data_IF_831893597372
#
_entry.id   IF_831893597372
#
_cell.length_a   1.000
_cell.length_b   1.000
_cell.length_c   1.000
_cell.angle_alpha   90.00
_cell.angle_beta   90.00
_cell.angle_gamma   90.00
#
_symmetry.space_group_name_H-M   'P 1'
#
loop_
_entity.id
_entity.type
_entity.pdbx_description
1 polymer ?
#
# COMPACT_ATOMS: atom_id res chain seq x y z
N UNK A 1 -33.99 26.38 -8.55
CA UNK A 1 -33.38 25.74 -8.51
C UNK A 1 -32.51 25.63 -7.99
N UNK A 2 -31.94 25.08 -7.58
CA UNK A 2 -31.35 25.09 -7.19
C UNK A 2 -30.57 24.20 -7.20
N UNK A 3 -29.55 23.53 -6.87
CA UNK A 3 -28.84 23.47 -6.84
C UNK A 3 -27.96 23.35 -6.65
N UNK A 4 -27.36 22.67 -6.24
CA UNK A 4 -26.68 22.84 -5.02
C UNK A 4 -26.37 21.78 -5.03
N UNK A 5 -25.80 20.90 -4.98
CA UNK A 5 -25.81 19.94 -4.67
C UNK A 5 -24.59 19.93 -3.84
N UNK A 6 -23.91 19.97 -5.18
CA UNK A 6 -22.95 19.90 -4.90
C UNK A 6 -21.42 19.70 -3.66
N UNK A 7 -22.28 20.02 -3.80
CA UNK A 7 -21.17 20.61 -3.22
C UNK A 7 -20.92 19.79 -2.13
N UNK A 8 -21.49 20.10 -2.08
CA UNK A 8 -21.24 19.12 -0.79
C UNK A 8 -20.18 18.24 -1.21
N UNK A 9 -20.06 18.08 -1.36
CA UNK A 9 -19.75 16.94 -1.24
C UNK A 9 -18.09 16.74 -1.34
N UNK A 10 -17.62 17.38 -1.78
CA UNK A 10 -16.67 16.59 -1.72
C UNK A 10 -15.65 17.32 -1.53
N UNK A 11 -14.98 16.74 -0.06
CA UNK A 11 -13.86 17.00 0.87
C UNK A 11 -12.80 16.28 0.26
N UNK A 12 -12.66 15.58 -0.95
CA UNK A 12 -11.85 15.00 -1.09
C UNK A 12 -11.07 15.95 -2.13
N UNK A 13 -9.91 15.60 -2.36
CA UNK A 13 -9.03 16.46 -3.52
C UNK A 13 -7.97 15.32 -3.76
N UNK A 14 -7.82 15.36 -5.18
CA UNK A 14 -6.28 14.85 -5.06
C UNK A 14 -5.69 15.62 -5.91
N UNK A 15 -4.42 15.81 -5.87
CA UNK A 15 -3.29 16.24 -6.95
C UNK A 15 -2.08 15.87 -6.52
N UNK A 16 -2.12 15.71 -8.30
CA UNK A 16 -0.81 15.24 -8.67
C UNK A 16 0.34 15.91 -8.61
N UNK A 17 1.54 15.20 -7.98
CA UNK A 17 2.48 16.20 -7.05
C UNK A 17 3.86 15.73 -8.43
N UNK A 18 4.70 16.79 -8.58
CA UNK A 18 5.57 16.29 -9.48
C UNK A 18 6.47 16.03 -8.37
N UNK A 19 7.71 14.91 -9.40
CA UNK A 19 8.67 14.26 -8.50
C UNK A 19 9.03 14.99 -7.72
N UNK A 20 9.69 16.07 -7.86
CA UNK A 20 10.63 16.91 -7.02
C UNK A 20 9.91 17.04 -6.10
N UNK A 21 8.64 17.08 -5.56
CA UNK A 21 7.60 17.61 -4.31
C UNK A 21 7.57 16.58 -3.36
N UNK A 22 7.67 14.68 -3.88
CA UNK A 22 7.50 13.92 -3.89
C UNK A 22 8.37 13.78 -2.14
N UNK A 23 7.65 13.67 -0.77
CA UNK A 23 8.34 13.82 0.36
C UNK A 23 9.42 12.89 0.22
N UNK A 24 10.15 13.73 0.72
CA UNK A 24 11.55 12.39 1.03
C UNK A 24 12.18 10.92 1.97
N UNK A 25 10.98 10.83 2.67
CA UNK A 25 10.87 9.59 3.73
C UNK A 25 10.37 8.74 2.06
N UNK A 26 9.29 9.17 1.39
CA UNK A 26 8.79 8.35 0.65
C UNK A 26 9.65 8.11 -0.67
N UNK A 27 10.38 8.96 -1.01
CA UNK A 27 11.69 8.40 -2.23
C UNK A 27 12.55 7.46 -1.55
N UNK A 28 13.11 7.95 -0.30
CA UNK A 28 14.47 6.81 0.30
C UNK A 28 13.30 5.45 0.41
N UNK A 29 11.82 5.58 0.95
CA UNK A 29 11.50 4.12 0.76
C UNK A 29 11.78 3.19 -0.61
N UNK A 30 11.37 3.76 -1.32
CA UNK A 30 10.96 3.34 -2.72
C UNK A 30 12.65 3.26 -2.66
N UNK A 31 13.69 4.15 -3.33
CA UNK A 31 14.98 3.93 -3.40
C UNK A 31 15.68 2.54 -2.60
N UNK A 32 15.01 2.23 -1.20
CA UNK A 32 15.64 0.89 -0.96
C UNK A 32 15.02 -0.09 -0.96
N UNK A 33 14.00 -0.09 -1.25
CA UNK A 33 12.83 -1.60 -1.14
C UNK A 33 12.77 -1.75 -2.99
N UNK A 34 13.13 -0.91 -3.76
CA UNK A 34 12.64 -0.72 -4.95
C UNK A 34 13.29 -0.47 -5.84
N UNK A 35 14.86 -0.63 -5.69
CA UNK A 35 15.61 0.21 -6.26
C UNK A 35 15.81 0.15 -7.84
N UNK A 36 14.78 -0.54 -8.52
CA UNK A 36 15.02 -0.61 -9.99
C UNK A 36 13.74 -0.55 -10.43
N UNK A 37 12.63 0.61 -9.87
CA UNK A 37 11.30 0.75 -10.18
C UNK A 37 11.09 1.91 -9.62
N UNK A 38 11.44 3.13 -10.77
CA UNK A 38 11.13 4.46 -10.20
C UNK A 38 9.62 4.88 -10.22
N UNK A 39 9.77 5.85 -9.51
CA UNK A 39 8.44 6.63 -9.43
C UNK A 39 7.97 7.47 -10.52
N UNK A 40 6.56 7.03 -11.25
CA UNK A 40 6.27 7.38 -11.86
C UNK A 40 5.41 8.34 -11.88
N UNK A 41 4.74 7.91 -10.70
CA UNK A 41 3.64 9.13 -10.68
C UNK A 41 3.19 9.22 -9.07
N UNK A 42 3.10 10.46 -8.74
CA UNK A 42 2.82 10.88 -7.12
C UNK A 42 1.49 11.18 -7.05
N UNK A 43 -0.02 10.98 -6.08
CA UNK A 43 -0.76 11.43 -5.72
C UNK A 43 -1.12 11.68 -4.49
N UNK A 44 -1.27 13.12 -3.81
CA UNK A 44 -1.75 13.43 -2.99
C UNK A 44 -3.03 13.45 -2.79
N UNK A 45 -3.92 13.02 -1.59
CA UNK A 45 -5.28 12.46 -1.90
C UNK A 45 -5.68 13.07 -0.66
N UNK A 46 -6.23 14.10 -0.15
CA UNK A 46 -7.11 14.45 0.81
C UNK A 46 -8.89 14.32 0.78
N UNK A 47 -9.38 13.43 2.44
CA UNK A 47 -10.49 12.98 1.91
C UNK A 47 -10.87 13.34 3.81
N UNK A 48 -11.65 14.29 3.88
CA UNK A 48 -11.81 14.96 5.03
C UNK A 48 -10.54 15.60 6.38
N UNK A 49 -10.26 14.79 7.07
CA UNK A 49 -8.74 14.75 7.52
C UNK A 49 -7.96 13.54 7.29
N UNK A 50 -8.35 12.84 6.63
CA UNK A 50 -7.40 11.77 5.90
C UNK A 50 -6.67 12.67 4.55
N UNK A 51 -5.63 11.66 4.51
CA UNK A 51 -4.33 12.17 3.55
C UNK A 51 -3.53 10.95 3.57
N UNK A 52 -3.09 10.82 2.31
CA UNK A 52 -2.41 9.35 1.98
C UNK A 52 -1.63 10.14 0.84
N UNK A 53 -0.59 9.52 0.52
CA UNK A 53 0.20 9.47 -0.89
C UNK A 53 0.02 7.93 -1.32
N UNK A 54 -0.46 8.24 -3.09
CA UNK A 54 -0.93 7.41 -3.50
C UNK A 54 0.53 7.40 -4.47
N UNK A 55 1.63 6.42 -4.57
CA UNK A 55 2.85 6.25 -5.10
C UNK A 55 2.53 5.16 -6.28
N UNK A 56 2.59 5.72 -7.85
CA UNK A 56 2.86 4.20 -8.86
C UNK A 56 4.15 3.97 -8.74
N UNK A 57 4.98 2.66 -8.79
CA UNK A 57 6.25 2.81 -9.47
C UNK A 57 6.16 2.14 -10.53
N UNK A 58 7.28 2.28 -11.69
CA UNK A 58 7.09 1.35 -13.06
C UNK A 58 7.32 -0.46 -12.78
N UNK A 59 6.71 -0.76 -13.59
CA UNK A 59 7.22 -2.38 -12.90
C UNK A 59 5.64 -2.87 -12.29
N UNK A 60 4.73 -1.65 -12.34
CA UNK A 60 3.19 -2.27 -11.78
C UNK A 60 3.33 -2.55 -10.18
N UNK A 61 3.66 -1.80 -9.63
CA UNK A 61 3.75 -1.71 -8.21
C UNK A 61 3.12 -0.31 -7.32
N UNK A 62 2.62 -0.45 -6.77
CA UNK A 62 1.67 0.56 -5.90
C UNK A 62 1.85 0.53 -4.73
N UNK A 63 2.25 1.86 -4.26
CA UNK A 63 2.29 1.79 -2.61
C UNK A 63 1.85 3.21 -2.28
N UNK A 64 0.47 2.68 -0.95
CA UNK A 64 -0.44 4.15 -0.48
C UNK A 64 0.74 4.50 1.21
N UNK A 65 0.81 5.61 1.24
CA UNK A 65 1.45 6.45 2.64
C UNK A 65 0.39 7.16 3.32
N UNK A 66 0.23 7.15 4.58
CA UNK A 66 -0.83 7.91 5.17
C UNK A 66 0.00 9.00 5.26
N UNK A 67 -0.68 10.17 6.06
CA UNK A 67 -0.48 11.67 6.80
C UNK A 67 1.78 11.77 6.86
N UNK A 68 1.66 10.76 7.51
CA UNK A 68 3.32 9.90 8.58
C UNK A 68 4.10 9.94 7.58
N UNK A 69 3.52 9.60 6.38
CA UNK A 69 4.60 8.71 5.46
C UNK A 69 4.88 7.44 6.14
N UNK A 70 4.28 6.89 6.59
CA UNK A 70 4.19 5.32 6.40
C UNK A 70 3.30 4.47 5.82
N UNK A 71 3.79 3.24 5.26
CA UNK A 71 3.29 2.53 4.23
C UNK A 71 2.35 1.51 5.18
N UNK A 72 0.95 1.72 4.31
CA UNK A 72 -0.12 1.53 4.50
C UNK A 72 -0.99 0.18 3.58
N UNK A 73 -0.32 0.46 2.48
CA UNK A 73 -0.56 -0.68 1.67
C UNK A 73 0.13 -0.64 0.57
N UNK A 74 0.41 -1.65 -0.01
CA UNK A 74 1.47 -2.03 -1.13
C UNK A 74 0.98 -3.29 -1.83
N UNK A 75 0.57 -3.35 -3.53
CA UNK A 75 0.43 -3.90 -4.29
C UNK A 75 1.20 -4.21 -5.52
N UNK A 76 1.13 -5.53 -5.97
CA UNK A 76 2.01 -5.56 -7.15
C UNK A 76 1.07 -6.19 -8.31
N UNK A 77 1.87 -6.12 -9.72
CA UNK A 77 0.93 -7.23 -10.44
C UNK A 77 1.91 -8.18 -10.15
N UNK A 78 3.56 -8.08 -9.57
CA UNK A 78 3.84 -9.44 -9.70
C UNK A 78 4.27 -9.20 -7.94
N UNK A 79 5.66 -10.25 -7.51
CA UNK A 79 6.18 -10.60 -6.88
C UNK A 79 6.64 -9.30 -5.53
N UNK A 80 6.10 -8.84 -4.50
CA UNK A 80 6.54 -8.38 -3.83
C UNK A 80 8.13 -8.42 -3.53
N UNK A 81 9.25 -7.36 -3.24
CA UNK A 81 10.12 -7.43 -2.40
C UNK A 81 10.11 -7.97 -0.86
N UNK A 82 10.78 -9.05 -0.71
CA UNK A 82 10.92 -9.80 0.53
C UNK A 82 10.61 -8.23 2.24
N UNK A 83 11.67 -7.43 1.44
CA UNK A 83 12.10 -6.64 2.57
C UNK A 83 10.68 -5.59 3.03
N UNK A 84 9.76 -5.68 2.23
CA UNK A 84 8.42 -4.55 2.50
C UNK A 84 7.31 -5.59 3.26
N UNK A 85 7.81 -6.96 3.66
CA UNK A 85 7.02 -7.11 4.04
C UNK A 85 7.25 -7.58 5.83
N UNK A 86 6.30 -7.60 6.54
CA UNK A 86 6.54 -7.97 7.92
C UNK A 86 6.99 -9.15 8.15
N UNK A 87 8.40 -9.53 9.13
CA UNK A 87 9.09 -10.70 9.49
C UNK A 87 8.48 -11.94 9.18
N UNK A 88 7.04 -11.75 10.45
CA UNK A 88 6.57 -13.11 10.90
C UNK A 88 5.44 -13.56 9.65
N UNK A 89 4.82 -12.48 9.31
CA UNK A 89 3.66 -12.61 7.84
C UNK A 89 4.78 -13.19 6.88
N UNK A 90 5.94 -12.98 6.23
CA UNK A 90 6.86 -13.33 5.48
C UNK A 90 7.07 -14.86 5.88
N UNK A 91 7.76 -15.49 6.70
CA UNK A 91 7.70 -16.44 7.86
C UNK A 91 6.81 -17.38 7.42
N UNK A 92 5.57 -16.60 7.50
CA UNK A 92 4.39 -17.83 8.18
C UNK A 92 4.02 -18.30 6.17
N UNK A 93 3.70 -16.85 5.50
CA UNK A 93 4.11 -17.27 4.04
C UNK A 93 4.75 -18.82 3.04
N UNK A 94 6.06 -18.12 3.91
CA UNK A 94 7.16 -19.05 3.08
C UNK A 94 7.00 -20.53 3.58
N UNK A 95 6.43 -20.79 5.04
CA UNK A 95 6.73 -22.19 5.55
C UNK A 95 4.95 -22.76 5.21
N UNK A 96 4.23 -22.09 4.79
CA UNK A 96 2.78 -22.76 4.59
C UNK A 96 2.36 -22.78 3.22
N UNK A 97 3.17 -21.57 2.44
CA UNK A 97 2.58 -21.59 0.95
C UNK A 97 3.88 -21.25 0.12
N UNK A 98 4.86 -22.41 0.19
CA UNK A 98 6.22 -21.87 -0.50
C UNK A 98 5.79 -22.08 -1.95
N UNK A 99 4.82 -22.39 -2.22
CA UNK A 99 4.56 -22.25 -3.53
C UNK A 99 3.65 -20.66 -4.26
N UNK A 100 3.49 -20.42 -3.30
CA UNK A 100 3.25 -18.63 -4.20
C UNK A 100 3.74 -17.68 -3.51
N UNK A 101 4.50 -16.84 -4.41
CA UNK A 101 4.59 -15.40 -3.67
C UNK A 101 3.96 -14.53 -3.29
N UNK A 102 4.00 -13.91 -2.47
CA UNK A 102 3.30 -12.12 -1.75
C UNK A 102 3.57 -11.16 -2.88
N UNK A 103 1.86 -10.98 -3.47
CA UNK A 103 1.71 -9.71 -3.96
C UNK A 103 0.92 -8.71 -3.72
N UNK A 104 0.83 -8.27 -2.38
CA UNK A 104 0.04 -7.43 -1.64
C UNK A 104 0.09 -7.72 -0.04
N UNK A 105 0.19 -6.57 0.60
CA UNK A 105 0.33 -5.94 1.81
C UNK A 105 -0.50 -4.63 2.06
N UNK A 106 -1.20 -5.06 3.23
CA UNK A 106 -2.38 -4.31 3.92
C UNK A 106 -2.72 -3.95 5.08
N UNK A 107 -2.68 -2.78 5.32
CA UNK A 107 -2.77 -2.33 7.06
C UNK A 107 -4.02 -2.18 7.09
N UNK A 108 -4.86 -2.17 8.35
CA UNK A 108 -6.52 -2.28 8.71
C UNK A 108 -6.28 -1.58 10.07
N UNK A 109 -7.54 -1.04 10.57
CA UNK A 109 -7.32 -1.03 11.85
C UNK A 109 -6.62 -1.18 12.69
N UNK A 110 -6.85 -2.84 12.74
CA UNK A 110 -6.50 -3.51 13.78
C UNK A 110 -5.50 -4.98 13.34
N UNK A 111 -5.84 -4.95 12.03
CA UNK A 111 -5.25 -5.92 11.50
C UNK A 111 -4.19 -5.95 10.63
N UNK A 112 -3.29 -6.90 9.79
CA UNK A 112 -2.87 -6.84 8.96
C UNK A 112 -3.15 -7.71 7.65
N UNK A 113 -2.64 -7.77 6.30
CA UNK A 113 -3.50 -8.78 5.54
C UNK A 113 -2.22 -8.74 3.93
N UNK A 114 -2.12 -10.32 3.94
CA UNK A 114 -1.27 -10.55 2.52
C UNK A 114 -2.17 -11.25 2.00
N UNK A 115 -1.80 -10.36 0.56
CA UNK A 115 -2.77 -11.43 -0.84
C UNK A 115 -1.62 -12.45 -1.21
N UNK A 116 -1.45 -13.75 -1.78
CA UNK A 116 -0.80 -14.77 -2.39
C UNK A 116 -1.27 -13.97 -3.73
N UNK A 117 -0.20 -14.49 -5.01
CA UNK A 117 -0.71 -14.39 -6.38
C UNK A 117 -2.45 -15.75 -7.12
N UNK A 118 -1.79 -16.91 -6.15
CA UNK A 118 -3.09 -17.02 -5.90
C UNK A 118 -4.49 -17.02 -5.64
N UNK A 119 -4.64 -15.56 -5.54
CA UNK A 119 -6.15 -14.91 -4.55
C UNK A 119 -6.17 -15.24 -3.35
N UNK A 120 -5.50 -16.39 -2.67
CA UNK A 120 -5.65 -16.20 -0.89
C UNK A 120 -5.19 -15.29 -0.37
N UNK A 121 -6.35 -14.38 0.46
CA UNK A 121 -5.96 -13.41 1.68
C UNK A 121 -5.21 -13.73 2.82
N UNK A 122 -4.21 -13.39 3.40
CA UNK A 122 -4.15 -14.13 4.88
C UNK A 122 -4.21 -12.92 5.45
N UNK A 123 -4.85 -13.33 7.25
CA UNK A 123 -5.27 -12.29 7.46
C UNK A 123 -4.50 -12.20 8.64
N UNK A 124 -3.77 -11.21 9.65
CA UNK A 124 -2.90 -11.30 10.82
C UNK A 124 -2.90 -10.32 11.97
N UNK A 125 -2.86 -10.23 13.19
CA UNK A 125 -3.14 -9.55 14.21
C UNK A 125 -1.81 -8.60 13.78
N UNK A 126 -1.73 -7.67 14.65
CA UNK A 126 -0.87 -6.27 14.61
C UNK A 126 0.76 -7.01 15.09
N UNK A 127 0.46 -8.40 16.13
CA UNK A 127 1.56 -8.73 16.28
C UNK A 127 2.60 -9.50 15.50
N UNK A 128 1.82 -10.05 13.86
CA UNK A 128 2.07 -10.91 13.27
C UNK A 128 1.49 -12.00 13.26
N UNK A 129 0.65 -12.85 14.34
CA UNK A 129 0.29 -13.88 14.50
C UNK A 129 -1.46 -14.31 13.25
N UNK A 130 -1.07 -15.46 12.87
CA UNK A 130 -2.05 -15.68 11.91
C UNK A 130 -3.40 -15.78 12.62
N UNK A 131 -4.63 -14.98 11.81
CA UNK A 131 -5.80 -15.45 12.11
C UNK A 131 -6.49 -16.22 11.53
N UNK A 132 -6.84 -15.91 9.63
CA UNK A 132 -7.75 -16.51 8.84
C UNK A 132 -7.60 -15.98 7.89
N UNK A 133 -7.74 -17.32 6.92
CA UNK A 133 -8.25 -17.00 5.33
C UNK A 133 -8.77 -16.45 5.30
N UNK A 134 -8.84 -15.18 4.76
CA UNK A 134 -10.40 -13.89 4.15
C UNK A 134 -10.27 -14.03 2.18
N UNK A 135 -11.29 -14.73 1.92
CA UNK A 135 -11.59 -14.90 0.38
C UNK A 135 -12.31 -13.44 0.25
#
# INVERSE_FOLDING_TARGET
MVLVPFLLISCEKEKILPLIDVPTEISNYVSTHFPENPIIQAIKDTDGFELTYDITLEGGFFIEFNRKKEVIDIEGLTKLPDSVIPAKLLEYATTNYPDNYIIGWELDDRNQQIKLENGLELEFNMNGDFLRIDN
#
